data_IF_815909972803
#
_entry.id   IF_815909972803
#
_cell.length_a   1.000
_cell.length_b   1.000
_cell.length_c   1.000
_cell.angle_alpha   90.00
_cell.angle_beta   90.00
_cell.angle_gamma   90.00
#
_symmetry.space_group_name_H-M   'P 1'
#
loop_
_entity.id
_entity.type
_entity.pdbx_description
1 polymer ?
#
# COMPACT_ATOMS: atom_id res chain seq x y z
N UNK A 1 -21.45 1.46 -20.84
CA UNK A 1 -20.91 0.91 -20.51
C UNK A 1 -20.23 1.40 -19.02
N UNK A 2 -20.26 0.98 -17.74
CA UNK A 2 -19.73 1.28 -16.70
C UNK A 2 -18.91 0.94 -16.31
N UNK A 3 -17.30 1.86 -16.01
CA UNK A 3 -16.42 1.73 -15.50
C UNK A 3 -16.16 0.74 -14.36
N UNK A 4 -15.46 -0.82 -14.79
CA UNK A 4 -14.74 -1.74 -13.36
C UNK A 4 -14.71 -1.54 -12.31
N UNK A 5 -14.34 0.09 -12.31
CA UNK A 5 -13.88 1.03 -10.61
C UNK A 5 -14.75 0.68 -9.95
N UNK A 6 -16.39 0.51 -10.30
CA UNK A 6 -17.55 0.88 -9.37
C UNK A 6 -18.01 -0.48 -8.55
N UNK A 7 -17.87 -1.61 -8.90
CA UNK A 7 -18.43 -2.86 -8.43
C UNK A 7 -18.18 -3.52 -7.39
N UNK A 8 -16.91 -2.87 -6.58
CA UNK A 8 -16.73 -3.88 -5.14
C UNK A 8 -17.08 -2.91 -4.02
N UNK A 9 -18.25 -2.93 -3.71
CA UNK A 9 -18.43 -2.49 -2.40
C UNK A 9 -18.05 -2.91 -1.23
N UNK A 10 -16.96 -4.52 -1.14
CA UNK A 10 -16.35 -5.10 -0.40
C UNK A 10 -14.90 -5.19 -0.55
N UNK A 11 -14.60 -4.15 -0.99
CA UNK A 11 -12.75 -3.26 -0.91
C UNK A 11 -12.65 -2.49 0.36
N UNK A 12 -11.60 -2.90 1.31
CA UNK A 12 -10.98 -2.18 2.37
C UNK A 12 -12.38 -2.01 3.49
N UNK A 13 -12.29 -2.81 4.43
CA UNK A 13 -12.33 -2.98 5.69
C UNK A 13 -10.67 -2.88 6.15
N UNK A 14 -10.22 -1.48 5.75
CA UNK A 14 -8.88 -1.33 6.06
C UNK A 14 -8.98 -0.61 7.54
N UNK A 15 -8.70 -1.05 8.51
CA UNK A 15 -8.54 -0.70 10.21
C UNK A 15 -6.87 -0.07 9.91
N UNK A 16 -6.98 0.97 9.99
CA UNK A 16 -5.66 2.37 10.49
C UNK A 16 -5.51 2.20 11.72
N UNK A 17 -4.40 1.04 12.05
CA UNK A 17 -4.29 1.57 13.45
C UNK A 17 -3.51 2.72 13.93
N UNK A 18 -4.46 3.60 14.56
CA UNK A 18 -4.24 5.36 15.05
C UNK A 18 -3.33 5.03 16.02
N UNK A 19 -2.43 5.53 16.31
CA UNK A 19 -1.30 5.59 17.33
C UNK A 19 -1.35 5.59 18.45
N UNK A 20 -3.38 6.10 19.29
CA UNK A 20 -3.31 6.25 20.40
C UNK A 20 -3.91 4.76 21.40
N UNK A 21 -4.18 3.73 20.38
CA UNK A 21 -4.17 2.24 20.87
C UNK A 21 -2.64 2.00 21.17
N UNK A 22 -1.60 2.32 20.71
CA UNK A 22 -0.44 1.73 21.29
C UNK A 22 0.36 1.93 22.59
N UNK A 23 0.30 2.05 23.49
CA UNK A 23 0.69 1.94 24.96
C UNK A 23 0.88 0.52 24.98
N UNK A 24 0.54 -0.68 24.63
CA UNK A 24 0.53 -2.07 24.62
C UNK A 24 1.17 -2.63 23.02
N UNK A 25 2.62 -2.73 22.90
CA UNK A 25 2.70 -3.60 21.71
C UNK A 25 2.36 -4.89 21.89
N UNK A 26 1.25 -5.58 22.64
CA UNK A 26 0.70 -6.89 23.22
C UNK A 26 -0.57 -6.47 21.62
N UNK A 27 -1.34 -5.65 21.84
CA UNK A 27 -2.68 -5.15 21.42
C UNK A 27 -2.86 -6.03 19.53
N UNK A 28 -1.76 -4.93 18.86
CA UNK A 28 -1.90 -5.20 17.11
C UNK A 28 -1.26 -6.61 16.87
N UNK A 29 -0.10 -7.25 17.93
CA UNK A 29 -0.44 -8.90 17.46
C UNK A 29 -1.46 -9.53 18.07
N UNK A 30 -2.01 -9.87 18.89
CA UNK A 30 -3.36 -10.38 19.65
C UNK A 30 -4.37 -10.19 18.33
N UNK A 31 -4.88 -9.15 17.59
CA UNK A 31 -6.13 -8.37 16.74
C UNK A 31 -4.88 -8.72 15.25
N UNK A 32 -4.04 -8.93 14.96
CA UNK A 32 -3.32 -9.38 14.02
C UNK A 32 -3.21 -10.81 13.51
N UNK A 33 -2.65 -11.37 14.46
CA UNK A 33 -2.66 -12.73 15.03
C UNK A 33 -4.21 -13.48 14.66
N UNK A 34 -5.30 -12.89 15.69
CA UNK A 34 -6.49 -13.67 14.97
C UNK A 34 -7.27 -13.37 13.64
N UNK A 35 -6.84 -12.08 12.91
CA UNK A 35 -7.48 -11.40 12.00
C UNK A 35 -6.74 -11.52 10.25
N UNK A 36 -5.42 -11.62 10.83
CA UNK A 36 -4.84 -11.04 9.40
C UNK A 36 -4.94 -12.08 7.91
N UNK A 37 -5.71 -13.38 8.54
CA UNK A 37 -6.67 -13.98 6.95
C UNK A 37 -7.62 -13.13 6.49
N UNK A 38 -8.11 -12.70 7.71
CA UNK A 38 -9.70 -11.78 7.02
C UNK A 38 -9.28 -10.49 6.83
N UNK A 39 -8.53 -9.79 7.34
CA UNK A 39 -8.52 -8.07 6.93
C UNK A 39 -6.87 -7.64 7.13
N UNK A 40 -6.75 -6.75 6.56
CA UNK A 40 -5.31 -6.20 6.50
C UNK A 40 -4.88 -5.14 7.44
N UNK A 41 -3.92 -5.20 8.08
CA UNK A 41 -3.62 -4.69 9.12
C UNK A 41 -2.59 -3.51 9.22
N UNK A 42 -3.00 -1.94 8.56
CA UNK A 42 -2.57 -1.18 7.87
C UNK A 42 -1.23 -0.69 9.05
N UNK A 43 0.11 -0.80 8.90
CA UNK A 43 1.30 0.07 9.80
C UNK A 43 1.36 1.46 9.53
N UNK A 44 0.88 2.51 10.13
CA UNK A 44 1.02 4.22 9.94
C UNK A 44 1.92 4.24 10.39
N UNK A 45 1.51 4.98 11.44
CA UNK A 45 2.83 5.76 12.85
C UNK A 45 3.41 4.83 13.46
N UNK A 46 3.14 3.38 13.86
CA UNK A 46 4.21 2.74 13.74
C UNK A 46 5.33 2.56 13.22
N UNK A 47 5.35 2.45 11.71
CA UNK A 47 6.17 1.85 11.35
C UNK A 47 6.84 3.60 10.49
N UNK A 48 6.42 4.45 10.63
CA UNK A 48 6.80 5.79 9.31
C UNK A 48 7.78 5.77 8.43
N UNK A 49 7.09 4.05 7.61
CA UNK A 49 8.47 3.88 6.34
C UNK A 49 9.66 3.21 6.52
N UNK A 50 10.20 3.43 7.93
CA UNK A 50 11.45 3.26 8.18
C UNK A 50 12.15 2.20 8.53
N UNK A 51 12.88 1.46 7.73
CA UNK A 51 13.19 -0.24 7.51
C UNK A 51 13.54 -1.12 9.18
N UNK A 52 13.82 -0.28 9.89
CA UNK A 52 14.41 -0.77 11.56
C UNK A 52 12.77 -1.05 12.28
N UNK A 53 12.14 0.04 12.07
CA UNK A 53 10.56 0.09 12.50
C UNK A 53 9.89 -1.11 11.81
N UNK A 54 9.73 -1.22 10.68
CA UNK A 54 8.97 -2.44 9.86
C UNK A 54 9.60 -3.67 10.48
N UNK A 55 11.26 -4.05 10.33
CA UNK A 55 11.53 -4.84 10.69
C UNK A 55 11.39 -5.59 12.19
N UNK A 56 10.97 -4.72 12.69
CA UNK A 56 10.45 -4.57 13.78
C UNK A 56 9.62 -5.18 13.99
N UNK A 57 8.26 -4.02 13.41
CA UNK A 57 7.00 -4.70 13.40
C UNK A 57 6.62 -6.19 12.69
N UNK A 58 7.61 -6.38 11.39
CA UNK A 58 7.62 -8.05 11.34
C UNK A 58 7.81 -8.97 12.42
N UNK A 59 8.32 -8.87 13.14
CA UNK A 59 9.46 -9.65 14.01
C UNK A 59 8.37 -9.91 15.27
N UNK A 60 7.45 -9.08 15.65
CA UNK A 60 6.38 -8.74 16.71
C UNK A 60 5.24 -9.54 15.65
N UNK A 61 4.78 -9.57 14.67
CA UNK A 61 3.65 -9.95 13.70
C UNK A 61 2.45 -8.57 14.17
N UNK A 62 3.00 -7.47 14.07
CA UNK A 62 2.19 -6.39 14.66
C UNK A 62 1.21 -6.01 13.51
N UNK A 63 1.40 -5.68 12.28
CA UNK A 63 0.92 -5.44 11.07
C UNK A 63 1.17 -6.83 9.72
N UNK A 64 0.42 -5.91 8.88
CA UNK A 64 0.21 -6.94 7.65
C UNK A 64 0.29 -6.19 6.52
N UNK A 65 0.59 -5.21 6.20
CA UNK A 65 0.69 -4.07 5.19
C UNK A 65 1.46 -2.86 6.02
N UNK A 66 2.32 -2.17 5.06
CA UNK A 66 3.23 -1.14 4.73
C UNK A 66 2.58 0.26 4.32
N UNK A 67 1.99 0.91 5.33
CA UNK A 67 1.48 2.14 4.68
C UNK A 67 2.73 3.10 4.28
N UNK A 68 2.94 3.49 2.77
CA UNK A 68 4.30 3.95 2.40
C UNK A 68 3.93 5.65 1.89
N UNK A 69 4.54 6.13 3.11
CA UNK A 69 4.65 7.47 2.99
C UNK A 69 6.00 8.24 2.61
N UNK A 70 6.48 8.11 1.46
CA UNK A 70 7.89 8.75 1.31
C UNK A 70 8.61 9.85 2.11
N UNK A 71 7.43 11.03 2.16
CA UNK A 71 8.21 12.12 3.01
C UNK A 71 8.13 11.85 4.60
N UNK A 72 8.06 10.49 5.07
CA UNK A 72 8.22 10.44 6.60
C UNK A 72 9.80 9.51 6.68
N UNK A 73 10.25 9.22 5.32
CA UNK A 73 11.38 8.32 5.31
C UNK A 73 12.71 9.98 4.45
N UNK A 74 11.61 10.10 3.96
CA UNK A 74 12.38 11.62 3.00
C UNK A 74 13.18 11.23 1.84
N UNK A 75 13.48 9.78 1.31
CA UNK A 75 14.14 9.92 0.11
C UNK A 75 13.15 8.64 -0.40
N UNK A 76 13.40 8.46 -1.54
CA UNK A 76 13.20 7.15 -2.67
C UNK A 76 13.60 6.05 -2.47
N UNK A 77 15.48 5.91 -2.49
CA UNK A 77 15.79 5.10 -2.47
C UNK A 77 15.30 4.31 -1.15
N UNK A 78 15.02 4.46 -0.12
CA UNK A 78 14.59 4.54 1.29
C UNK A 78 13.37 3.91 1.55
N UNK A 79 12.57 4.17 0.55
CA UNK A 79 10.97 3.79 0.64
C UNK A 79 11.29 2.66 -0.29
N UNK A 80 12.02 2.39 -1.09
CA UNK A 80 11.99 1.24 -2.39
C UNK A 80 12.57 0.22 -1.30
N UNK A 81 13.59 0.56 -0.59
CA UNK A 81 13.89 -0.55 0.47
C UNK A 81 13.25 -0.28 1.57
N UNK A 82 12.06 -0.21 1.71
CA UNK A 82 11.21 -0.26 2.94
C UNK A 82 10.18 -1.23 2.46
N UNK A 83 9.60 -0.66 1.36
CA UNK A 83 8.30 -1.88 0.21
C UNK A 83 9.25 -3.32 0.06
N UNK A 84 10.83 -3.02 -0.30
CA UNK A 84 11.16 -4.45 -0.52
C UNK A 84 11.46 -5.60 1.03
N UNK A 85 11.57 -4.91 1.76
CA UNK A 85 11.83 -5.54 3.02
C UNK A 85 9.83 -5.73 3.55
N UNK A 86 9.12 -5.32 3.15
CA UNK A 86 7.41 -5.17 3.55
C UNK A 86 7.28 -6.98 2.62
N UNK A 87 7.40 -6.39 1.72
CA UNK A 87 7.25 -7.73 0.43
C UNK A 87 7.65 -8.77 0.68
N UNK A 88 9.02 -8.59 0.91
CA UNK A 88 9.88 -10.25 1.89
C UNK A 88 9.41 -10.95 2.56
N UNK A 89 8.79 -10.17 3.65
CA UNK A 89 7.92 -10.84 4.90
C UNK A 89 6.59 -11.23 4.66
N UNK A 90 6.16 -10.58 3.42
CA UNK A 90 5.04 -11.12 2.69
C UNK A 90 3.61 -10.41 3.42
N UNK A 91 4.20 -9.09 3.84
CA UNK A 91 3.00 -7.43 3.61
C UNK A 91 2.81 -7.55 2.14
N UNK A 92 1.05 -6.62 2.74
CA UNK A 92 1.09 -5.62 1.36
C UNK A 92 1.78 -4.31 1.40
N UNK A 93 1.24 -3.91 0.44
CA UNK A 93 2.07 -2.23 0.87
C UNK A 93 0.68 -1.27 0.35
N UNK A 94 0.52 -0.87 0.80
CA UNK A 94 -0.26 0.60 0.65
C UNK A 94 0.65 1.92 0.30
N UNK A 95 0.47 2.88 -1.25
CA UNK A 95 1.04 3.99 -1.44
C UNK A 95 0.37 4.65 -0.65
N UNK A 96 0.46 5.45 0.02
CA UNK A 96 -0.51 7.02 0.24
C UNK A 96 -0.17 7.96 -0.05
N UNK A 97 -1.20 9.12 -0.06
CA UNK A 97 -0.76 10.26 -0.41
C UNK A 97 -0.76 10.94 1.50
N UNK A 98 -0.73 12.04 1.50
CA UNK A 98 -0.74 13.06 2.72
C UNK A 98 -2.38 14.28 2.28
N UNK A 99 -2.46 14.45 4.10
CA UNK A 99 -3.37 15.57 4.15
C UNK A 99 -3.03 16.50 3.39
N UNK A 100 -2.17 17.25 3.62
CA UNK A 100 -1.75 18.21 2.89
C UNK A 100 -0.65 18.57 1.38
N UNK A 101 -1.57 17.55 0.09
CA UNK A 101 -1.24 16.85 -0.61
C UNK A 101 -1.09 18.13 -1.93
N UNK A 102 -0.37 17.57 -3.02
CA UNK A 102 -0.38 18.57 -4.12
C UNK A 102 -0.47 18.15 -4.99
N UNK A 103 -0.48 18.70 -6.51
CA UNK A 103 -0.47 18.24 -7.80
C UNK A 103 0.58 17.59 -8.23
N UNK A 104 1.55 16.83 -7.49
CA UNK A 104 2.19 15.63 -7.96
C UNK A 104 2.18 14.45 -7.74
N UNK A 105 2.15 14.33 -9.25
CA UNK A 105 1.71 12.68 -9.45
C UNK A 105 2.51 11.61 -9.37
N UNK A 106 3.99 11.97 -8.25
CA UNK A 106 4.94 10.58 -8.35
C UNK A 106 4.52 9.82 -8.03
N UNK A 107 3.54 9.42 -6.37
CA UNK A 107 3.01 8.22 -5.59
C UNK A 107 2.77 7.90 -6.23
N UNK A 108 1.54 7.96 -7.61
CA UNK A 108 1.14 7.09 -8.39
C UNK A 108 2.00 6.25 -8.99
N UNK A 109 3.52 6.63 -9.81
CA UNK A 109 4.04 6.28 -10.93
C UNK A 109 4.38 5.56 -9.94
N UNK A 110 5.28 6.15 -8.64
CA UNK A 110 5.50 4.60 -7.78
C UNK A 110 4.78 2.96 -7.06
N UNK A 111 3.49 3.72 -6.94
CA UNK A 111 2.91 3.22 -7.14
C UNK A 111 2.62 1.51 -8.36
N UNK A 112 2.42 2.05 -9.34
CA UNK A 112 2.70 1.26 -9.96
C UNK A 112 3.85 0.29 -10.42
N UNK A 113 5.10 1.11 -10.19
CA UNK A 113 6.38 0.62 -10.43
C UNK A 113 7.18 -0.16 -9.44
N UNK A 114 6.58 -0.22 -8.54
CA UNK A 114 7.12 -0.98 -7.05
C UNK A 114 6.25 -1.93 -7.08
N UNK A 115 4.84 -2.19 -7.52
CA UNK A 115 3.82 -2.82 -7.84
C UNK A 115 2.97 -3.08 -6.69
N UNK A 116 2.74 -2.16 -5.66
CA UNK A 116 2.36 -1.87 -4.46
C UNK A 116 0.90 -2.63 -4.28
N UNK A 117 -0.01 -2.64 -5.72
CA UNK A 117 -1.44 -3.16 -5.72
C UNK A 117 -2.17 -2.19 -4.81
N UNK A 118 -2.13 -1.54 -4.04
CA UNK A 118 -3.24 -0.48 -3.88
C UNK A 118 -2.31 0.98 -3.74
N UNK A 119 -3.55 1.74 -3.51
CA UNK A 119 -2.76 3.07 -3.93
C UNK A 119 -3.80 4.02 -2.68
N UNK A 120 -3.76 4.99 -1.59
CA UNK A 120 -4.77 5.79 -0.97
C UNK A 120 -4.76 7.00 -0.99
N UNK A 121 -5.29 7.70 -2.19
CA UNK A 121 -4.94 8.89 -2.51
C UNK A 121 -5.97 9.98 -2.60
N UNK A 122 -7.01 9.71 -1.51
CA UNK A 122 -8.51 10.70 -1.25
C UNK A 122 -9.49 10.12 -1.93
N UNK A 123 -10.59 10.53 -2.04
CA UNK A 123 -11.87 11.02 -2.99
C UNK A 123 -11.72 11.77 -4.15
N UNK A 124 -12.12 11.13 -5.10
CA UNK A 124 -12.05 11.46 -6.62
C UNK A 124 -12.43 13.00 -6.20
N UNK A 125 -12.33 13.82 -5.92
CA UNK A 125 -12.90 15.16 -5.90
C UNK A 125 -10.97 16.21 -5.01
N UNK A 126 -11.08 17.35 -5.93
CA UNK A 126 -10.04 18.13 -5.23
C UNK A 126 -8.71 17.87 -6.32
N UNK A 127 -8.11 18.55 -6.78
CA UNK A 127 -7.24 18.50 -7.74
C UNK A 127 -6.25 17.86 -7.70
N UNK A 128 -5.50 18.02 -6.40
CA UNK A 128 -4.46 17.07 -5.98
C UNK A 128 -4.40 15.61 -5.39
N UNK A 129 -5.58 15.05 -5.90
CA UNK A 129 -6.34 13.89 -5.63
C UNK A 129 -6.43 13.43 -6.87
N UNK A 130 -7.38 14.53 -7.62
CA UNK A 130 -7.43 13.99 -9.10
C UNK A 130 -6.27 13.85 -10.15
N UNK A 131 -5.36 14.31 -9.62
CA UNK A 131 -3.92 14.16 -10.37
C UNK A 131 -3.32 12.96 -10.16
N UNK A 132 -3.54 12.38 -9.09
CA UNK A 132 -3.16 10.97 -9.13
C UNK A 132 -3.93 9.85 -9.91
N UNK A 133 -5.10 10.10 -10.12
CA UNK A 133 -6.08 9.00 -10.50
C UNK A 133 -5.92 9.36 -11.90
N UNK A 134 -6.06 10.43 -12.36
CA UNK A 134 -5.69 10.83 -13.47
C UNK A 134 -4.29 10.32 -14.37
N UNK A 135 -2.74 10.29 -13.35
CA UNK A 135 -1.74 9.70 -13.62
C UNK A 135 -1.49 8.31 -13.77
N UNK A 136 -2.47 7.10 -12.72
CA UNK A 136 -2.91 5.98 -13.25
C UNK A 136 -2.97 5.68 -14.33
N UNK A 137 -4.65 6.12 -14.94
CA UNK A 137 -4.97 6.43 -16.43
C UNK A 137 -4.03 6.59 -17.31
N UNK A 138 -3.09 7.70 -17.55
CA UNK A 138 -2.33 7.83 -18.50
C UNK A 138 -0.57 6.40 -18.42
N UNK A 139 -0.42 5.70 -16.84
CA UNK A 139 0.14 5.07 -16.96
C UNK A 139 -0.56 3.62 -17.84
N UNK A 140 -1.78 3.59 -17.64
CA UNK A 140 -2.41 2.61 -18.29
C UNK A 140 -2.33 2.40 -19.60
N UNK A 141 -2.36 3.67 -20.34
CA UNK A 141 -2.33 3.87 -21.63
C UNK A 141 -0.95 4.17 -21.89
N UNK A 142 -0.09 4.06 -21.53
CA UNK A 142 0.90 4.33 -21.85
C UNK A 142 1.68 2.40 -22.17
N UNK A 143 1.61 1.78 -21.01
CA UNK A 143 1.47 1.07 -21.08
C UNK A 143 1.13 -0.05 -21.92
N UNK A 144 -0.40 0.31 -22.64
CA UNK A 144 -1.28 -0.38 -23.29
C UNK A 144 -2.19 -1.84 -23.04
N UNK A 145 -3.39 -2.11 -23.64
CA UNK A 145 -3.76 -3.28 -22.91
C UNK A 145 -3.24 -4.37 -23.12
N UNK A 146 -3.10 -5.09 -22.45
CA UNK A 146 -2.69 -6.32 -22.10
C UNK A 146 -0.94 -6.34 -21.17
N UNK A 147 -0.38 -5.45 -21.06
CA UNK A 147 0.53 -4.78 -19.97
C UNK A 147 -0.13 -4.56 -18.88
N UNK A 148 -1.54 -4.12 -18.21
CA UNK A 148 -1.67 -3.71 -17.29
C UNK A 148 -2.68 -4.63 -16.52
N UNK A 149 -2.60 -5.16 -15.37
CA UNK A 149 -3.50 -6.13 -14.94
C UNK A 149 -4.46 -5.07 -13.26
N UNK A 150 -5.23 -5.09 -13.05
CA UNK A 150 -6.41 -4.51 -11.95
C UNK A 150 -5.50 -5.15 -10.84
N UNK A 151 -5.15 -5.57 -9.88
CA UNK A 151 -5.04 -5.73 -8.42
C UNK A 151 -6.12 -7.09 -8.20
N UNK A 152 -7.20 -6.07 -8.20
CA UNK A 152 -8.44 -6.70 -7.78
C UNK A 152 -8.02 -7.38 -6.24
N UNK A 153 -8.41 -8.79 -6.00
CA UNK A 153 -8.55 -9.31 -4.97
C UNK A 153 -6.97 -9.53 -4.24
N UNK A 154 -6.51 -9.79 -5.14
CA UNK A 154 -4.64 -9.82 -5.36
C UNK A 154 -3.97 -8.72 -5.15
N UNK A 155 -4.48 -7.47 -4.45
CA UNK A 155 -4.16 -6.29 -3.98
C UNK A 155 -2.80 -6.45 -3.06
N UNK A 156 -2.93 -7.63 -2.36
CA UNK A 156 -1.88 -7.65 -1.08
C UNK A 156 -0.67 -8.25 -1.19
N UNK A 157 -0.93 -9.33 -2.60
CA UNK A 157 -0.18 -9.94 -2.99
C UNK A 157 0.45 -10.03 -4.54
N UNK A 158 0.71 -8.57 -5.29
CA UNK A 158 1.20 -8.51 -6.38
C UNK A 158 2.67 -9.34 -6.61
N UNK A 159 2.92 -9.54 -7.92
CA UNK A 159 3.70 -10.00 -8.16
C UNK A 159 4.72 -8.88 -8.47
N UNK A 160 6.65 -8.91 -8.16
CA UNK A 160 6.69 -8.28 -8.38
C UNK A 160 8.16 -8.69 -8.46
N UNK A 161 9.42 -7.47 -9.37
CA UNK A 161 10.66 -7.91 -9.38
C UNK A 161 10.89 -9.04 -9.68
N UNK A 162 10.16 -9.29 -10.92
CA UNK A 162 10.91 -11.27 -11.35
C UNK A 162 10.64 -12.42 -10.37
N UNK A 163 10.34 -12.43 -9.13
CA UNK A 163 9.66 -13.27 -8.65
C UNK A 163 8.15 -13.77 -8.91
N UNK A 164 8.46 -14.27 -10.19
CA UNK A 164 7.10 -14.77 -10.45
C UNK A 164 7.39 -16.34 -9.72
N UNK A 165 6.22 -16.13 -8.58
CA UNK A 165 5.85 -17.85 -8.31
C UNK A 165 5.46 -18.76 -9.28
N UNK A 166 6.66 -19.16 -9.23
CA UNK A 166 6.54 -21.06 -10.05
C UNK A 166 5.12 -21.04 -8.95
N UNK A 167 4.29 -21.40 -10.04
CA UNK A 167 2.81 -22.35 -9.89
C UNK A 167 3.77 -23.88 -8.70
N UNK A 168 3.60 -24.27 -7.91
CA UNK A 168 3.75 -25.42 -7.10
C UNK A 168 2.62 -26.46 -7.70
#
# INVERSE_FOLDING_TARGET
MGSPWLRHRRCCETISAHAKLFRSLSFPNRFTGKNAAKFQVVGDDLTVTNIEKIGRAIDEKACTCLLLKVNQIGSISESIAAVIKAKEAGWGVMTSHRSGETEDTYIADLAVGLCTGQIKTGAPCRSERLAKYNQLLRIEEELGAGNTVYAGESFRTTAWMGKTKQAA
#
